data_IF_640135895540
#
_entry.id   IF_640135895540
#
_cell.length_a   1.000
_cell.length_b   1.000
_cell.length_c   1.000
_cell.angle_alpha   90.00
_cell.angle_beta   90.00
_cell.angle_gamma   90.00
#
_symmetry.space_group_name_H-M   'P 1'
#
loop_
_entity.id
_entity.type
_entity.pdbx_description
1 polymer ?
#
# COMPACT_ATOMS: atom_id res chain seq x y z
N UNK A 1 -23.16 24.39 -13.92
CA UNK A 1 -22.68 22.96 -13.39
C UNK A 1 -22.16 22.53 -14.32
N UNK A 2 -20.52 22.41 -14.21
CA UNK A 2 -19.33 21.05 -14.88
C UNK A 2 -19.01 20.39 -13.73
N UNK A 3 -19.87 19.24 -14.07
CA UNK A 3 -19.48 18.02 -13.35
C UNK A 3 -18.61 16.77 -13.79
N UNK A 4 -17.12 16.90 -13.81
CA UNK A 4 -16.55 15.82 -14.16
C UNK A 4 -17.22 13.90 -13.96
N UNK A 5 -17.16 13.22 -15.14
CA UNK A 5 -17.81 11.91 -14.97
C UNK A 5 -16.99 11.32 -15.25
N UNK A 6 -15.42 11.35 -15.28
CA UNK A 6 -14.71 10.60 -15.54
C UNK A 6 -13.93 10.59 -14.63
N UNK A 7 -13.95 9.51 -13.52
CA UNK A 7 -12.83 9.83 -11.96
C UNK A 7 -12.27 8.26 -12.28
N UNK A 8 -10.90 8.61 -12.51
CA UNK A 8 -10.11 7.22 -12.91
C UNK A 8 -8.52 7.69 -11.92
N UNK A 9 -8.58 6.42 -10.87
CA UNK A 9 -7.76 6.91 -9.96
C UNK A 9 -5.92 5.99 -10.95
N UNK A 10 -5.52 7.15 -11.61
CA UNK A 10 -3.73 6.83 -12.01
C UNK A 10 -3.02 6.09 -11.08
N UNK A 11 -3.21 5.03 -10.52
CA UNK A 11 -1.90 4.60 -9.51
C UNK A 11 -2.04 3.34 -9.58
N UNK A 12 -0.30 2.75 -9.69
CA UNK A 12 0.33 1.61 -9.70
C UNK A 12 0.42 0.99 -8.66
N UNK A 13 -0.44 1.34 -7.39
CA UNK A 13 -0.22 0.77 -6.07
C UNK A 13 -1.52 0.44 -5.55
N UNK A 14 -2.13 -0.68 -5.06
CA UNK A 14 -3.16 -1.17 -4.70
C UNK A 14 -3.58 -0.03 -3.26
N UNK A 15 -4.58 0.45 -2.90
CA UNK A 15 -5.43 1.39 -2.04
C UNK A 15 -4.07 2.41 -1.97
N UNK A 16 -4.18 2.77 -2.99
CA UNK A 16 -2.97 4.23 -3.16
C UNK A 16 -4.37 5.78 -2.93
N UNK A 17 -5.04 5.28 -3.07
CA UNK A 17 -6.42 5.85 -3.02
C UNK A 17 -6.72 6.48 -1.48
N UNK A 18 -6.58 7.68 -0.75
CA UNK A 18 -6.52 7.82 0.71
C UNK A 18 -8.57 7.72 0.79
N UNK A 19 -8.94 7.73 -0.15
CA UNK A 19 -10.91 7.53 0.25
C UNK A 19 -11.47 6.18 0.16
N UNK A 20 -10.26 5.19 -0.42
CA UNK A 20 -10.51 3.95 -0.45
C UNK A 20 -10.77 3.30 1.31
N UNK A 21 -11.46 2.32 1.38
CA UNK A 21 -11.96 1.88 2.62
C UNK A 21 -11.08 0.77 2.77
N UNK A 22 -10.70 0.84 4.42
CA UNK A 22 -9.48 0.08 5.01
C UNK A 22 -10.16 -1.51 4.26
N UNK A 23 -9.51 -2.48 4.18
CA UNK A 23 -9.79 -3.91 4.00
C UNK A 23 -9.97 -4.31 5.02
N UNK A 24 -10.50 -5.55 5.56
CA UNK A 24 -10.83 -5.95 6.36
C UNK A 24 -10.65 -8.06 6.24
N UNK A 25 -10.03 -8.41 6.85
CA UNK A 25 -10.16 -9.85 6.71
C UNK A 25 -11.19 -10.94 6.85
N UNK A 26 -11.71 -11.38 6.07
CA UNK A 26 -12.47 -12.02 5.71
C UNK A 26 -13.49 -12.98 6.89
N UNK A 27 -12.58 -13.95 7.36
CA UNK A 27 -12.76 -14.80 8.20
C UNK A 27 -12.21 -14.05 10.08
N UNK A 28 -11.68 -13.12 9.84
CA UNK A 28 -11.72 -12.72 11.67
C UNK A 28 -12.43 -11.24 11.73
N UNK A 29 -12.67 -10.77 10.64
CA UNK A 29 -13.23 -9.27 10.46
C UNK A 29 -12.51 -8.50 10.63
N UNK A 30 -10.87 -8.09 11.17
CA UNK A 30 -10.12 -7.18 11.99
C UNK A 30 -9.57 -6.65 10.66
N UNK A 31 -9.09 -5.85 10.23
CA UNK A 31 -8.56 -4.45 9.96
C UNK A 31 -7.74 -4.97 9.70
N UNK A 32 -6.86 -4.94 8.04
CA UNK A 32 -5.59 -5.63 7.68
C UNK A 32 -4.98 -4.24 7.53
N UNK A 33 -3.66 -4.56 8.16
CA UNK A 33 -2.51 -3.77 8.61
C UNK A 33 -1.91 -3.91 6.83
N UNK A 34 -1.65 -2.35 6.44
CA UNK A 34 -1.09 -2.68 5.05
C UNK A 34 0.13 -3.71 4.44
N UNK A 35 1.05 -3.68 5.57
CA UNK A 35 2.21 -5.22 5.18
C UNK A 35 1.07 -6.26 5.21
N UNK A 36 0.20 -6.53 5.92
CA UNK A 36 -0.21 -7.73 5.61
C UNK A 36 -1.05 -7.85 4.59
N UNK A 37 -1.77 -6.92 3.88
CA UNK A 37 -1.95 -6.59 2.36
C UNK A 37 -0.96 -7.11 1.83
N UNK A 38 0.44 -6.46 2.02
CA UNK A 38 1.35 -6.98 0.64
C UNK A 38 1.69 -8.03 0.71
N UNK A 39 1.19 -8.88 2.13
CA UNK A 39 2.03 -9.94 1.95
C UNK A 39 0.75 -11.13 1.48
N UNK A 40 -0.40 -10.77 1.08
CA UNK A 40 -1.21 -11.44 0.71
C UNK A 40 -1.41 -11.20 -1.16
N UNK A 41 -0.72 -10.06 -1.54
CA UNK A 41 -0.67 -10.11 -2.73
C UNK A 41 1.11 -10.80 -3.04
N UNK A 42 1.30 -11.48 -2.39
CA UNK A 42 2.29 -11.89 -2.64
C UNK A 42 3.52 -11.77 -2.63
N UNK A 43 3.92 -10.51 -1.65
CA UNK A 43 5.19 -9.58 -1.95
C UNK A 43 5.90 -10.35 -0.53
N UNK A 44 6.97 -10.47 -0.77
CA UNK A 44 7.73 -11.27 -0.06
C UNK A 44 8.69 -9.70 0.90
N UNK A 45 8.08 -9.87 2.14
CA UNK A 45 8.86 -8.42 2.52
C UNK A 45 10.36 -8.19 2.79
N UNK A 46 11.02 -9.15 2.84
CA UNK A 46 12.37 -9.22 2.21
C UNK A 46 12.95 -9.03 1.34
N UNK A 47 12.11 -9.53 0.23
CA UNK A 47 12.61 -8.88 -1.07
C UNK A 47 12.43 -6.90 -1.05
N UNK A 48 10.92 -6.73 -0.61
CA UNK A 48 10.96 -5.60 -0.63
C UNK A 48 11.48 -4.84 0.07
N UNK A 49 12.39 -4.98 1.31
CA UNK A 49 12.99 -4.31 2.33
C UNK A 49 14.19 -4.19 1.74
N UNK A 50 14.89 -5.05 0.88
CA UNK A 50 16.17 -5.12 -0.02
C UNK A 50 15.88 -4.22 -1.36
N UNK A 51 14.99 -4.05 -1.86
CA UNK A 51 14.36 -3.27 -3.01
C UNK A 51 14.35 -1.85 -2.30
N UNK A 52 13.99 -1.96 -1.11
CA UNK A 52 13.93 -0.40 -1.10
C UNK A 52 15.01 0.55 0.07
N UNK A 53 16.36 -0.58 0.08
CA UNK A 53 17.10 -0.37 0.72
C UNK A 53 17.60 -0.06 2.51
N UNK A 54 16.16 -0.88 2.85
CA UNK A 54 16.14 -0.84 4.62
C UNK A 54 15.94 -1.92 4.89
N UNK A 55 16.08 -1.99 6.15
CA UNK A 55 16.03 -3.03 6.98
C UNK A 55 14.40 -4.13 7.54
N UNK A 56 14.60 -5.12 7.52
CA UNK A 56 13.47 -5.92 7.41
C UNK A 56 12.18 -5.34 8.57
N UNK A 57 13.16 -5.12 10.06
CA UNK A 57 12.38 -4.55 11.05
C UNK A 57 11.77 -2.95 11.39
N UNK A 58 12.90 -2.36 10.39
CA UNK A 58 12.50 -0.92 9.76
C UNK A 58 10.99 -0.02 8.86
N UNK A 59 10.95 -1.84 8.26
CA UNK A 59 10.02 -1.83 7.22
C UNK A 59 8.74 -1.89 7.89
N UNK A 60 8.81 -3.18 8.86
CA UNK A 60 7.37 -3.67 9.73
C UNK A 60 6.95 -2.78 10.60
N UNK A 61 7.89 -1.55 10.97
CA UNK A 61 7.77 -0.79 12.30
C UNK A 61 7.18 0.38 11.56
N UNK A 62 7.22 0.42 9.85
CA UNK A 62 6.56 1.75 9.09
C UNK A 62 5.05 1.58 9.70
N UNK A 63 4.24 3.11 9.62
CA UNK A 63 3.13 3.34 9.33
C UNK A 63 2.98 3.31 8.18
N UNK A 64 1.23 3.22 7.67
CA UNK A 64 0.47 3.07 6.36
C UNK A 64 1.20 4.26 5.58
N UNK A 65 0.80 5.05 5.62
CA UNK A 65 1.05 6.51 4.88
C UNK A 65 2.48 6.55 4.83
N UNK A 66 3.56 6.15 5.40
CA UNK A 66 5.07 6.17 5.11
C UNK A 66 5.51 4.56 4.25
N UNK A 67 5.16 4.10 4.47
CA UNK A 67 5.12 2.70 3.65
C UNK A 67 4.80 3.00 2.34
N UNK A 68 3.32 3.52 2.18
CA UNK A 68 2.43 4.25 0.68
C UNK A 68 3.44 4.83 -0.07
N UNK A 69 3.62 5.61 0.90
CA UNK A 69 4.76 7.21 0.09
C UNK A 69 6.07 6.32 -0.25
N UNK A 70 6.73 5.69 0.44
CA UNK A 70 7.84 5.15 -0.17
C UNK A 70 7.82 3.93 -1.48
N UNK A 71 6.83 3.30 -1.29
CA UNK A 71 6.12 2.38 -2.31
C UNK A 71 6.44 2.98 -4.50
N UNK A 72 5.16 4.31 -3.50
CA UNK A 72 4.72 5.04 -5.15
C UNK A 72 5.42 5.59 -5.36
N UNK A 73 6.74 6.52 -4.39
CA UNK A 73 8.09 7.30 -4.75
C UNK A 73 8.60 6.64 -6.00
N UNK A 74 9.00 5.36 -5.29
CA UNK A 74 9.73 4.97 -6.58
C UNK A 74 9.34 5.01 -7.42
N UNK A 75 8.01 4.67 -8.36
CA UNK A 75 7.29 4.34 -9.69
C UNK A 75 7.51 5.96 -10.67
N UNK A 76 8.09 7.35 -10.38
CA UNK A 76 8.00 8.15 -10.60
C UNK A 76 9.79 8.43 -11.57
N UNK A 77 10.86 7.19 -11.30
CA UNK A 77 11.71 7.15 -12.14
C UNK A 77 11.85 6.69 -13.98
#
# INVERSE_FOLDING_TARGET
>A
DLCYHWLVDECTWPQCNRACPRLHDPFTGEELDFIELLKSFGLDMSSVANALGIDLVTLNDMDHDTLLQLLTQQTNK
#
